data_IF_270661935721
#
_entry.id   IF_270661935721
#
_cell.length_a   1.000
_cell.length_b   1.000
_cell.length_c   1.000
_cell.angle_alpha   90.00
_cell.angle_beta   90.00
_cell.angle_gamma   90.00
#
_symmetry.space_group_name_H-M   'P 1'
#
loop_
_entity.id
_entity.type
_entity.pdbx_description
1 polymer ?
#
# COMPACT_ATOMS: atom_id res chain seq x y z
N UNK A 1 -20.36 35.51 -28.41
CA UNK A 1 -19.98 34.00 -28.33
C UNK A 1 -18.57 33.93 -27.99
N UNK A 2 -18.06 33.22 -27.33
CA UNK A 2 -16.70 32.81 -27.69
C UNK A 2 -16.57 31.79 -27.95
N UNK A 3 -15.83 31.25 -29.41
CA UNK A 3 -15.43 30.31 -30.39
C UNK A 3 -14.35 29.55 -29.86
N UNK A 4 -14.04 28.18 -29.38
CA UNK A 4 -12.06 27.54 -29.36
C UNK A 4 -12.02 27.72 -30.79
N UNK A 5 -11.09 28.06 -31.34
CA UNK A 5 -10.29 27.63 -32.56
C UNK A 5 -10.09 26.17 -32.69
N UNK A 6 -9.57 25.54 -31.56
CA UNK A 6 -9.24 23.78 -31.21
C UNK A 6 -10.57 23.38 -31.74
N UNK A 7 -11.58 23.04 -31.36
CA UNK A 7 -12.39 22.20 -31.45
C UNK A 7 -13.77 22.74 -31.67
N UNK A 8 -14.03 24.32 -32.19
CA UNK A 8 -15.01 25.13 -32.60
C UNK A 8 -16.27 25.55 -32.04
N UNK A 9 -16.42 24.57 -30.17
CA UNK A 9 -17.34 24.64 -29.60
C UNK A 9 -17.27 26.56 -29.31
N UNK A 10 -18.73 26.91 -28.83
CA UNK A 10 -19.10 28.15 -28.68
C UNK A 10 -19.77 28.24 -27.59
N UNK A 11 -18.92 29.43 -26.84
CA UNK A 11 -19.67 29.30 -24.91
C UNK A 11 -20.15 31.10 -24.79
N UNK A 12 -21.15 30.91 -24.46
CA UNK A 12 -21.51 32.14 -23.35
C UNK A 12 -20.89 32.78 -22.82
N UNK A 13 -20.48 32.24 -21.86
CA UNK A 13 -19.52 33.08 -20.37
C UNK A 13 -18.21 32.98 -20.95
N UNK A 14 -17.41 33.72 -20.63
CA UNK A 14 -15.65 34.20 -21.00
C UNK A 14 -14.89 33.19 -20.31
N UNK A 15 -15.42 33.14 -18.80
CA UNK A 15 -14.70 32.06 -17.80
C UNK A 15 -14.98 30.61 -18.52
N UNK A 16 -16.11 30.27 -18.62
CA UNK A 16 -16.19 29.00 -19.19
C UNK A 16 -15.66 28.36 -20.45
N UNK A 17 -15.42 29.53 -21.41
CA UNK A 17 -14.30 29.67 -22.42
C UNK A 17 -13.09 29.20 -22.26
N UNK A 18 -12.37 29.74 -21.40
CA UNK A 18 -11.00 29.94 -20.58
C UNK A 18 -10.96 28.69 -19.70
N UNK A 19 -11.70 27.84 -19.01
CA UNK A 19 -11.84 26.93 -18.36
C UNK A 19 -11.64 25.69 -19.57
N UNK A 20 -12.54 25.94 -20.77
CA UNK A 20 -12.26 25.08 -21.69
C UNK A 20 -11.12 25.07 -22.52
N UNK A 21 -10.76 26.46 -22.82
CA UNK A 21 -9.04 26.56 -23.28
C UNK A 21 -7.87 25.77 -22.49
N UNK A 22 -7.83 25.50 -21.34
CA UNK A 22 -7.32 24.84 -20.56
C UNK A 22 -7.13 23.29 -20.89
N UNK A 23 -7.99 23.00 -21.29
CA UNK A 23 -8.42 21.43 -21.35
C UNK A 23 -8.35 20.63 -22.95
N UNK A 24 -8.43 21.50 -23.63
CA UNK A 24 -8.59 21.77 -25.01
C UNK A 24 -7.54 21.52 -25.94
N UNK A 25 -6.51 20.77 -25.37
CA UNK A 25 -5.26 20.62 -25.88
C UNK A 25 -5.12 18.92 -26.71
N UNK A 26 -4.94 19.71 -27.48
CA UNK A 26 -4.83 18.13 -28.84
C UNK A 26 -3.72 17.63 -28.80
N UNK A 27 -3.55 16.55 -28.88
CA UNK A 27 -2.57 15.47 -28.98
C UNK A 27 -2.34 14.53 -29.97
N UNK A 28 -0.97 14.68 -30.96
CA UNK A 28 -1.33 13.80 -31.74
C UNK A 28 -0.65 12.37 -31.51
N UNK A 29 -1.21 11.49 -31.57
CA UNK A 29 -0.46 9.62 -31.40
C UNK A 29 0.31 9.69 -32.38
N UNK A 30 1.32 9.92 -31.67
CA UNK A 30 3.02 9.72 -33.05
C UNK A 30 3.01 8.08 -33.60
N UNK A 31 2.14 7.56 -33.30
CA UNK A 31 2.21 6.09 -34.10
C UNK A 31 1.03 5.90 -34.89
N UNK A 32 -0.19 6.37 -34.55
CA UNK A 32 -1.15 6.19 -35.55
C UNK A 32 -1.96 7.44 -36.23
N UNK A 33 -1.08 8.57 -35.67
CA UNK A 33 -1.13 10.28 -36.02
C UNK A 33 -2.82 10.93 -36.25
N UNK A 34 -3.41 10.20 -35.48
CA UNK A 34 -4.71 10.42 -35.04
C UNK A 34 -4.75 11.75 -33.65
N UNK A 35 -5.09 12.76 -33.97
CA UNK A 35 -5.48 13.40 -32.94
C UNK A 35 -6.76 13.33 -31.45
N UNK A 36 -6.32 13.43 -30.54
CA UNK A 36 -6.79 13.34 -29.29
C UNK A 36 -7.16 14.49 -28.16
N UNK A 37 -8.32 14.25 -27.89
CA UNK A 37 -7.91 15.59 -26.39
C UNK A 37 -6.87 14.71 -26.16
N UNK A 38 -6.40 15.85 -24.66
CA UNK A 38 -5.48 15.15 -23.46
C UNK A 38 -5.96 14.54 -22.33
N UNK A 39 -7.21 14.20 -22.17
CA UNK A 39 -8.07 13.36 -21.41
C UNK A 39 -8.42 12.12 -22.12
N UNK A 40 -8.57 11.99 -23.72
CA UNK A 40 -8.99 10.74 -23.82
C UNK A 40 -7.70 9.86 -24.78
N UNK A 41 -6.19 10.50 -24.79
CA UNK A 41 -5.29 10.19 -25.21
C UNK A 41 -4.86 8.85 -24.72
N UNK A 42 -4.91 8.68 -23.39
CA UNK A 42 -4.42 7.12 -22.37
C UNK A 42 -5.65 5.81 -22.91
N UNK A 43 -6.58 6.89 -23.25
CA UNK A 43 -7.56 5.35 -23.37
C UNK A 43 -7.27 4.95 -24.79
N UNK A 44 -7.05 6.08 -26.25
CA UNK A 44 -6.39 6.15 -27.11
C UNK A 44 -5.16 4.91 -27.09
N UNK A 45 -4.20 5.53 -26.45
CA UNK A 45 -2.71 4.48 -26.06
C UNK A 45 -3.00 3.14 -25.56
N UNK A 46 -4.15 2.96 -24.90
CA UNK A 46 -4.22 1.91 -24.65
C UNK A 46 -4.83 1.00 -25.45
N UNK A 47 -5.55 1.26 -26.26
CA UNK A 47 -6.23 0.44 -27.28
C UNK A 47 -5.80 1.03 -29.26
N UNK A 48 -4.61 1.19 -28.75
CA UNK A 48 -3.71 1.36 -29.84
C UNK A 48 -2.98 -0.26 -30.33
N UNK A 49 -3.72 -0.85 -31.26
CA UNK A 49 -3.59 -1.84 -31.90
C UNK A 49 -1.73 -2.13 -32.17
N UNK A 50 -1.14 -1.73 -31.60
CA UNK A 50 0.49 -2.33 -31.96
C UNK A 50 1.14 -1.68 -30.34
N UNK A 51 1.43 -3.46 -30.02
CA UNK A 51 2.22 -3.29 -28.75
C UNK A 51 3.29 -2.56 -28.25
N UNK A 52 3.22 -1.65 -26.90
CA UNK A 52 3.95 -0.64 -26.30
C UNK A 52 5.25 -0.90 -26.68
N UNK A 53 6.44 -0.36 -27.29
CA UNK A 53 7.40 -0.72 -26.77
C UNK A 53 8.12 -0.46 -24.91
N UNK A 54 7.96 -1.50 -24.25
CA UNK A 54 8.07 -1.27 -23.19
C UNK A 54 9.40 -0.43 -22.59
N UNK A 55 10.24 -0.76 -23.51
CA UNK A 55 11.94 -0.33 -23.44
C UNK A 55 11.32 1.01 -23.21
N UNK A 56 12.24 1.56 -21.75
CA UNK A 56 12.72 2.92 -21.13
C UNK A 56 14.33 2.86 -21.34
N UNK A 57 14.76 3.70 -21.68
CA UNK A 57 15.69 4.21 -21.80
C UNK A 57 15.95 5.75 -21.29
N UNK A 58 17.05 6.44 -20.93
CA UNK A 58 17.75 8.06 -20.62
C UNK A 58 17.02 8.84 -21.54
N UNK A 59 16.77 9.83 -20.79
CA UNK A 59 16.10 10.78 -21.24
C UNK A 59 16.18 12.15 -20.93
N UNK A 60 17.12 13.18 -21.93
CA UNK A 60 17.71 14.37 -21.74
C UNK A 60 19.00 14.40 -20.74
N UNK A 61 18.29 14.96 -19.92
CA UNK A 61 19.86 15.49 -18.94
C UNK A 61 18.95 14.28 -17.84
N UNK A 62 18.30 13.37 -17.93
CA UNK A 62 18.42 12.27 -17.12
C UNK A 62 18.57 11.04 -17.84
N UNK A 63 19.50 10.29 -16.47
CA UNK A 63 20.22 8.97 -16.91
C UNK A 63 19.08 7.92 -15.96
N UNK A 64 18.82 6.93 -16.76
CA UNK A 64 18.14 5.72 -15.78
C UNK A 64 19.08 5.16 -15.43
N UNK A 65 18.64 5.33 -13.86
CA UNK A 65 20.16 4.79 -13.00
C UNK A 65 19.60 3.13 -12.93
N UNK A 66 18.45 2.83 -12.97
CA UNK A 66 18.30 1.27 -12.57
C UNK A 66 16.81 0.91 -13.16
N UNK A 67 16.49 -0.26 -13.45
CA UNK A 67 15.55 -0.86 -13.86
C UNK A 67 15.02 -2.23 -12.97
N UNK A 68 13.84 -2.53 -12.82
CA UNK A 68 13.22 -4.03 -12.25
C UNK A 68 12.25 -4.74 -12.95
N UNK A 69 12.01 -5.55 -13.10
CA UNK A 69 10.47 -6.03 -13.29
C UNK A 69 10.23 -5.89 -14.77
N UNK A 70 11.22 -6.04 -15.46
CA UNK A 70 10.51 -5.67 -17.53
C UNK A 70 10.19 -4.18 -17.56
N UNK A 71 10.88 -3.56 -16.55
CA UNK A 71 10.57 -1.95 -16.62
C UNK A 71 9.13 -1.91 -15.94
N UNK A 72 9.39 -2.38 -14.89
CA UNK A 72 7.68 -1.95 -14.16
C UNK A 72 7.81 -0.91 -12.99
N UNK A 73 9.67 -1.33 -12.73
CA UNK A 73 10.35 -0.02 -11.30
C UNK A 73 11.07 0.56 -12.72
N UNK A 74 11.26 1.73 -12.63
CA UNK A 74 12.36 2.50 -12.87
C UNK A 74 12.72 3.68 -12.22
N UNK A 75 14.30 3.75 -12.28
CA UNK A 75 14.57 5.09 -11.21
C UNK A 75 15.49 6.19 -12.40
N UNK A 76 15.21 7.23 -12.24
CA UNK A 76 15.91 8.08 -13.52
C UNK A 76 16.63 9.00 -12.26
N UNK A 77 17.87 9.64 -12.47
CA UNK A 77 18.70 10.12 -11.75
C UNK A 77 18.87 11.38 -12.57
N UNK A 78 19.65 12.73 -11.95
CA UNK A 78 20.32 13.77 -12.23
C UNK A 78 20.92 14.34 -10.81
N UNK A 79 22.50 14.43 -11.24
CA UNK A 79 23.00 15.05 -9.97
C UNK A 79 23.38 16.04 -10.69
N UNK A 80 23.46 17.15 -10.16
CA UNK A 80 23.57 19.08 -10.04
C UNK A 80 24.23 19.82 -9.28
N UNK A 81 24.83 20.83 -8.99
CA UNK A 81 24.89 21.39 -7.76
C UNK A 81 24.05 22.56 -7.30
N UNK A 82 22.73 22.44 -7.74
CA UNK A 82 21.32 23.56 -7.15
C UNK A 82 21.81 24.05 -5.84
N UNK A 83 21.51 24.88 -5.86
CA UNK A 83 21.55 26.22 -4.67
C UNK A 83 20.80 25.60 -3.89
N UNK A 84 19.68 25.96 -4.73
CA UNK A 84 17.91 26.13 -3.75
C UNK A 84 17.20 25.18 -4.66
N UNK A 85 15.96 25.18 -4.18
CA UNK A 85 14.96 24.21 -4.66
C UNK A 85 14.65 25.32 -5.68
N UNK A 86 14.51 26.60 -5.80
CA UNK A 86 13.73 27.27 -6.63
C UNK A 86 14.75 27.49 -7.93
N UNK A 87 16.15 27.34 -7.47
CA UNK A 87 17.24 27.00 -8.86
C UNK A 87 16.98 25.86 -9.60
N UNK A 88 16.51 24.94 -8.79
CA UNK A 88 16.82 23.03 -9.40
C UNK A 88 14.88 23.40 -10.24
N UNK A 89 14.07 24.03 -10.09
CA UNK A 89 12.36 23.90 -10.67
C UNK A 89 12.98 25.19 -11.92
N UNK A 90 13.70 26.32 -11.41
CA UNK A 90 13.86 27.32 -12.90
C UNK A 90 14.63 26.73 -14.19
N UNK A 91 15.68 25.75 -13.93
CA UNK A 91 16.17 25.25 -14.82
C UNK A 91 15.88 23.58 -14.80
N UNK A 92 14.74 22.85 -13.92
CA UNK A 92 14.39 21.47 -14.68
C UNK A 92 13.08 21.09 -14.45
N UNK A 93 11.73 22.33 -14.77
CA UNK A 93 10.80 21.99 -14.52
C UNK A 93 10.46 21.73 -15.44
N UNK A 94 10.83 22.13 -16.64
CA UNK A 94 10.37 21.62 -17.95
C UNK A 94 11.66 20.54 -18.97
N UNK A 95 12.50 20.00 -17.82
CA UNK A 95 12.96 18.60 -18.38
C UNK A 95 11.90 17.56 -17.18
N UNK A 96 11.58 17.70 -16.20
CA UNK A 96 10.73 16.84 -15.77
C UNK A 96 9.47 16.83 -16.18
N UNK A 97 8.82 17.67 -17.01
CA UNK A 97 7.54 17.65 -17.38
C UNK A 97 7.94 16.64 -18.74
N UNK A 98 9.01 16.88 -19.16
CA UNK A 98 9.09 16.50 -20.74
C UNK A 98 9.43 14.96 -20.48
N UNK A 99 9.57 14.23 -19.65
CA UNK A 99 10.32 12.62 -18.84
C UNK A 99 9.33 11.94 -18.85
N UNK A 100 8.31 13.21 -17.85
CA UNK A 100 6.98 12.48 -17.38
C UNK A 100 6.01 12.50 -18.31
N UNK A 101 6.24 13.25 -19.67
CA UNK A 101 5.36 13.29 -20.92
C UNK A 101 5.92 11.50 -21.22
N UNK A 102 6.97 11.77 -21.50
CA UNK A 102 7.74 10.47 -22.00
C UNK A 102 7.72 8.82 -21.69
N UNK A 103 7.43 8.74 -20.61
CA UNK A 103 7.28 7.71 -19.64
C UNK A 103 5.83 7.53 -19.84
N UNK A 104 4.50 8.41 -20.09
CA UNK A 104 3.46 8.25 -19.94
C UNK A 104 3.07 7.90 -21.45
N UNK A 105 3.65 8.03 -22.08
CA UNK A 105 3.84 7.57 -23.72
C UNK A 105 4.00 6.73 -23.85
N UNK A 106 5.23 6.12 -23.15
CA UNK A 106 5.90 4.73 -23.23
C UNK A 106 5.20 3.69 -22.76
N UNK A 107 5.24 3.85 -21.23
CA UNK A 107 4.52 2.93 -20.21
C UNK A 107 3.02 3.06 -20.20
N UNK A 108 2.27 3.85 -20.52
CA UNK A 108 0.75 4.40 -19.96
C UNK A 108 0.57 4.53 -18.55
N UNK A 109 0.10 4.15 -17.98
CA UNK A 109 -0.31 4.62 -16.91
C UNK A 109 0.70 4.49 -15.73
N UNK A 110 1.13 4.97 -14.81
CA UNK A 110 2.42 5.07 -13.95
C UNK A 110 2.25 5.88 -12.49
N UNK A 111 2.53 5.53 -11.59
CA UNK A 111 2.77 6.22 -10.37
C UNK A 111 4.36 6.69 -10.43
N UNK A 112 4.46 7.60 -10.13
CA UNK A 112 5.88 8.54 -9.63
C UNK A 112 5.96 9.03 -8.41
N UNK A 113 7.25 8.99 -8.12
CA UNK A 113 8.04 9.67 -7.48
C UNK A 113 9.04 10.77 -7.19
N UNK A 114 8.97 12.17 -6.76
CA UNK A 114 9.98 12.90 -6.50
C UNK A 114 11.05 12.44 -5.39
N UNK A 115 12.24 12.19 -5.44
CA UNK A 115 13.30 12.61 -4.03
C UNK A 115 14.33 13.57 -4.47
N UNK A 116 15.19 14.07 -3.64
CA UNK A 116 16.07 14.99 -3.05
C UNK A 116 17.05 14.17 -2.95
N UNK A 117 18.28 14.30 -2.67
CA UNK A 117 19.39 14.46 -1.78
C UNK A 117 19.69 15.79 -1.42
N UNK A 118 19.55 16.53 -0.33
CA UNK A 118 19.85 17.51 0.41
C UNK A 118 20.95 17.45 1.14
N UNK A 119 22.13 18.41 0.99
CA UNK A 119 23.03 18.75 1.66
C UNK A 119 23.39 19.86 2.69
N UNK A 120 22.56 20.21 3.82
CA UNK A 120 22.83 20.61 5.20
C UNK A 120 24.26 21.00 5.35
N UNK A 121 23.90 22.84 5.74
CA UNK A 121 25.53 22.77 6.95
C UNK A 121 24.88 23.48 8.04
N UNK A 122 25.68 23.37 9.25
CA UNK A 122 25.31 23.82 10.42
C UNK A 122 26.83 24.39 10.93
N UNK A 123 26.61 25.75 11.01
CA UNK A 123 28.41 26.35 11.74
C UNK A 123 28.33 25.87 12.84
N UNK A 124 29.36 25.93 13.62
CA UNK A 124 29.76 25.40 15.22
C UNK A 124 30.21 26.73 15.33
N UNK A 125 29.99 27.18 17.10
CA UNK A 125 30.33 28.47 17.75
C UNK A 125 31.90 28.07 17.60
N UNK A 126 32.71 27.30 17.22
CA UNK A 126 34.43 27.22 17.85
C UNK A 126 35.17 27.26 16.17
N UNK A 127 34.38 27.64 14.99
CA UNK A 127 34.68 28.17 13.96
C UNK A 127 34.89 26.54 12.61
N UNK A 128 34.00 25.88 13.38
CA UNK A 128 33.76 24.61 12.22
C UNK A 128 32.59 24.01 11.60
N UNK A 129 32.47 23.91 10.25
CA UNK A 129 31.27 23.46 10.14
C UNK A 129 30.78 21.82 9.56
N UNK A 130 29.85 21.61 10.80
CA UNK A 130 28.95 20.40 9.86
C UNK A 130 28.06 20.08 8.82
N UNK A 131 28.35 19.03 8.16
CA UNK A 131 27.40 18.70 6.98
C UNK A 131 26.83 17.52 7.04
N UNK A 132 25.60 17.67 7.00
CA UNK A 132 24.70 16.48 6.67
C UNK A 132 23.98 16.15 5.17
N UNK A 133 23.68 15.11 4.89
CA UNK A 133 23.21 15.10 3.71
C UNK A 133 21.87 13.73 3.72
N UNK A 134 20.50 14.47 3.70
CA UNK A 134 19.53 13.77 3.70
C UNK A 134 18.58 13.75 2.34
N UNK A 135 18.11 12.41 2.35
CA UNK A 135 16.71 12.33 1.28
C UNK A 135 15.77 12.95 1.80
N UNK A 136 14.92 13.38 0.88
CA UNK A 136 13.68 13.77 1.20
C UNK A 136 12.86 13.45 0.32
N UNK A 137 11.64 12.81 0.58
CA UNK A 137 10.92 11.86 -0.02
C UNK A 137 9.41 13.07 -0.52
N UNK A 138 8.84 12.78 -1.69
CA UNK A 138 7.68 13.87 -1.41
C UNK A 138 6.61 12.12 -1.38
N UNK A 139 5.27 12.54 -1.66
CA UNK A 139 4.07 11.52 -2.47
C UNK A 139 3.94 11.09 -3.15
N UNK A 140 4.11 9.90 -3.54
CA UNK A 140 3.99 8.86 -4.61
C UNK A 140 2.79 9.26 -5.24
N UNK A 141 2.54 9.53 -6.32
CA UNK A 141 1.14 10.31 -7.44
C UNK A 141 1.14 9.77 -8.32
N UNK A 142 -0.37 8.97 -8.74
CA UNK A 142 -0.33 8.61 -9.92
C UNK A 142 -0.59 9.56 -11.12
N UNK A 143 -0.11 9.14 -12.19
CA UNK A 143 0.16 9.90 -13.76
C UNK A 143 -0.96 9.05 -14.52
N UNK A 144 -2.19 9.53 -14.53
CA UNK A 144 -2.71 8.48 -15.77
C UNK A 144 -3.55 10.05 -16.40
N UNK A 145 -3.13 10.67 -16.63
CA UNK A 145 -3.71 11.53 -17.88
C UNK A 145 -2.68 12.90 -17.30
N UNK A 146 -2.00 13.31 -18.83
CA UNK A 146 -0.91 14.50 -19.10
C UNK A 146 -1.29 15.68 -18.34
N UNK A 147 -2.83 16.18 -17.90
CA UNK A 147 -3.23 17.19 -17.27
C UNK A 147 -2.18 17.35 -15.91
N UNK A 148 -2.21 15.68 -15.25
CA UNK A 148 -2.20 16.24 -14.54
C UNK A 148 -0.60 16.53 -13.88
N UNK A 149 0.35 16.56 -14.77
CA UNK A 149 1.41 16.92 -14.50
C UNK A 149 2.09 17.74 -14.03
N UNK A 150 1.70 18.68 -14.21
CA UNK A 150 1.88 20.35 -13.77
C UNK A 150 1.56 20.21 -12.34
N UNK A 151 -0.06 19.69 -12.02
CA UNK A 151 -0.32 19.64 -10.47
C UNK A 151 0.95 18.64 -9.84
N UNK A 152 1.19 17.42 -10.40
CA UNK A 152 1.88 16.63 -9.53
C UNK A 152 3.33 17.26 -9.26
N UNK A 153 3.75 18.08 -10.12
CA UNK A 153 5.09 18.74 -9.71
C UNK A 153 5.30 19.81 -8.71
N UNK A 154 3.90 20.26 -8.89
CA UNK A 154 3.79 21.48 -7.56
C UNK A 154 3.64 20.93 -6.40
N UNK A 155 2.78 19.54 -6.36
CA UNK A 155 2.31 19.04 -5.36
C UNK A 155 4.01 18.51 -4.38
N UNK A 156 4.74 17.98 -5.32
CA UNK A 156 6.05 17.92 -5.06
C UNK A 156 7.08 18.78 -4.60
N UNK A 157 7.00 20.09 -5.06
CA UNK A 157 7.54 21.04 -4.46
C UNK A 157 6.85 21.22 -3.26
N UNK A 158 5.89 21.85 -3.07
CA UNK A 158 5.12 21.99 -2.25
C UNK A 158 5.58 21.38 -0.75
N UNK A 159 5.29 19.79 -0.88
CA UNK A 159 5.76 18.72 0.11
C UNK A 159 7.05 18.97 0.40
N UNK A 160 8.33 19.05 -0.25
CA UNK A 160 9.46 18.78 -0.19
C UNK A 160 9.75 20.53 0.45
N UNK A 161 9.10 21.57 0.01
CA UNK A 161 10.00 22.54 0.70
C UNK A 161 9.25 22.97 2.29
N UNK A 162 8.76 21.99 2.30
CA UNK A 162 7.49 21.83 3.58
C UNK A 162 8.59 20.97 4.90
N UNK A 163 9.09 20.18 4.14
CA UNK A 163 10.06 19.15 4.62
C UNK A 163 11.01 20.01 5.23
N UNK A 164 11.54 20.70 4.11
CA UNK A 164 13.25 21.33 4.36
C UNK A 164 13.00 22.05 5.49
N UNK A 165 11.93 23.21 5.38
CA UNK A 165 11.25 23.99 6.50
C UNK A 165 10.95 23.65 7.82
N UNK A 166 10.65 22.23 7.91
CA UNK A 166 10.64 21.79 9.05
C UNK A 166 11.85 21.14 10.24
N UNK A 167 12.70 20.93 8.97
CA UNK A 167 14.30 20.56 9.16
C UNK A 167 15.11 21.56 9.92
N UNK A 168 14.96 22.96 9.16
CA UNK A 168 15.41 24.36 9.23
C UNK A 168 15.05 24.71 10.80
N UNK A 169 13.75 24.96 11.06
CA UNK A 169 13.16 25.33 12.02
C UNK A 169 13.40 24.91 13.43
N UNK A 170 13.37 23.97 13.50
CA UNK A 170 13.51 23.11 15.04
C UNK A 170 15.13 23.15 15.60
N UNK A 171 15.17 24.59 16.16
CA UNK A 171 16.47 25.30 16.59
C UNK A 171 18.07 25.04 16.50
N UNK A 172 17.98 23.93 15.31
CA UNK A 172 19.15 23.24 15.32
C UNK A 172 20.37 23.04 14.72
N UNK A 173 19.91 24.64 13.89
CA UNK A 173 21.38 25.61 12.94
C UNK A 173 21.19 24.92 11.71
N UNK A 174 20.36 24.37 11.33
CA UNK A 174 20.97 23.60 10.22
C UNK A 174 20.36 24.54 8.52
N UNK A 175 21.09 24.90 7.63
CA UNK A 175 20.57 25.82 6.69
C UNK A 175 21.04 24.59 5.45
N UNK A 176 20.21 24.65 4.69
CA UNK A 176 20.33 24.29 3.07
C UNK A 176 21.30 24.83 2.60
N UNK A 177 22.16 24.18 2.10
CA UNK A 177 23.18 24.64 1.23
C UNK A 177 23.46 24.23 -0.16
N UNK A 178 22.90 23.05 -0.53
CA UNK A 178 22.71 22.23 -2.05
C UNK A 178 21.60 21.54 -2.38
N UNK A 179 21.24 21.27 -3.67
CA UNK A 179 20.22 20.09 -3.95
C UNK A 179 21.68 19.19 -4.48
N UNK A 180 21.77 18.28 -4.76
CA UNK A 180 22.91 17.37 -5.07
C UNK A 180 22.55 16.37 -6.17
N UNK A 181 21.04 16.03 -6.06
CA UNK A 181 20.51 14.87 -6.97
C UNK A 181 19.24 15.03 -6.85
N UNK A 182 18.34 15.14 -7.53
CA UNK A 182 17.10 14.51 -8.17
C UNK A 182 16.91 13.62 -8.56
N UNK A 183 16.23 12.36 -8.10
CA UNK A 183 15.72 11.31 -8.48
C UNK A 183 14.46 11.48 -8.93
N UNK A 184 13.27 10.39 -9.98
CA UNK A 184 12.48 10.13 -10.26
C UNK A 184 12.19 8.96 -10.19
N UNK A 185 11.68 8.04 -9.39
CA UNK A 185 11.23 6.80 -8.74
C UNK A 185 9.79 6.91 -10.16
N UNK A 186 9.58 5.99 -10.50
CA UNK A 186 8.43 5.80 -11.71
C UNK A 186 7.69 3.89 -11.25
N UNK A 187 7.04 3.56 -11.33
CA UNK A 187 6.01 2.68 -11.27
C UNK A 187 4.85 2.48 -12.19
N UNK A 188 4.95 0.74 -13.10
CA UNK A 188 3.88 0.92 -14.25
C UNK A 188 2.74 0.74 -13.28
N UNK A 189 1.43 1.37 -13.65
CA UNK A 189 0.21 1.41 -12.77
C UNK A 189 -0.54 0.32 -13.69
N UNK A 190 -0.44 -0.94 -13.60
CA UNK A 190 -1.69 -1.71 -14.06
C UNK A 190 -3.38 -1.47 -13.60
N UNK A 191 -3.86 -0.25 -13.79
CA UNK A 191 -4.94 -0.24 -13.38
C UNK A 191 -6.07 -1.32 -13.39
N UNK A 192 -6.81 -2.24 -12.72
CA UNK A 192 -7.82 -2.85 -12.58
C UNK A 192 -9.26 -2.18 -12.88
N UNK A 193 -8.86 -2.83 -14.82
CA UNK A 193 -10.18 -2.77 -15.48
C UNK A 193 -10.68 -3.86 -16.33
N UNK A 194 -11.86 -3.89 -16.78
CA UNK A 194 -12.50 -4.53 -17.54
C UNK A 194 -13.56 -4.61 -18.33
N UNK A 195 -13.14 -5.27 -19.82
CA UNK A 195 -14.12 -4.48 -21.00
C UNK A 195 -14.28 -5.79 -22.25
N UNK A 196 -13.69 -7.02 -21.62
CA UNK A 196 -13.41 -8.37 -22.64
C UNK A 196 -12.41 -7.92 -23.31
N UNK A 197 -11.40 -9.13 -22.73
CA UNK A 197 -11.04 -10.01 -24.02
C UNK A 197 -11.22 -11.51 -23.50
N UNK A 198 -12.12 -12.48 -23.27
CA UNK A 198 -12.24 -13.05 -22.78
C UNK A 198 -11.38 -14.50 -23.09
N UNK A 199 -10.78 -14.45 -21.04
CA UNK A 199 -9.91 -15.42 -21.44
C UNK A 199 -11.09 -16.90 -20.38
N UNK A 200 -10.57 -18.13 -20.67
CA UNK A 200 -10.84 -18.99 -19.76
C UNK A 200 -10.40 -19.53 -18.84
N UNK A 201 -11.18 -19.20 -17.47
CA UNK A 201 -11.17 -19.17 -16.34
C UNK A 201 -10.53 -20.58 -16.11
N UNK A 202 -9.48 -20.56 -15.27
CA UNK A 202 -8.62 -21.59 -14.34
C UNK A 202 -10.04 -22.88 -14.12
N UNK A 203 -9.51 -24.02 -14.36
CA UNK A 203 -10.26 -25.24 -13.92
C UNK A 203 -10.71 -25.35 -13.03
N UNK A 204 -10.33 -24.44 -11.78
CA UNK A 204 -10.46 -24.76 -10.15
C UNK A 204 -11.54 -23.69 -9.80
N UNK A 205 -11.67 -22.84 -10.83
CA UNK A 205 -13.05 -21.97 -10.55
C UNK A 205 -13.90 -22.66 -11.35
N UNK A 206 -14.08 -23.23 -12.62
CA UNK A 206 -15.52 -23.82 -13.08
C UNK A 206 -16.09 -24.92 -12.37
N UNK A 207 -15.33 -25.52 -11.92
CA UNK A 207 -15.30 -26.77 -10.83
C UNK A 207 -16.12 -26.10 -9.47
N UNK A 208 -15.77 -25.09 -9.12
CA UNK A 208 -17.02 -24.54 -8.08
C UNK A 208 -18.05 -23.83 -8.38
N UNK A 209 -18.67 -23.85 -9.81
CA UNK A 209 -19.82 -23.23 -10.20
C UNK A 209 -20.46 -22.19 -9.44
N UNK A 210 -19.50 -21.17 -9.06
CA UNK A 210 -19.83 -19.79 -8.02
C UNK A 210 -19.41 -18.85 -8.95
N UNK A 211 -19.26 -19.15 -10.30
CA UNK A 211 -19.31 -17.75 -11.30
C UNK A 211 -19.22 -18.36 -12.68
N UNK A 212 -20.70 -16.83 -13.08
CA UNK A 212 -20.93 -16.95 -14.25
C UNK A 212 -20.42 -15.71 -14.88
N UNK A 213 -20.26 -16.13 -16.43
CA UNK A 213 -19.43 -15.00 -17.08
C UNK A 213 -20.68 -14.58 -18.08
N UNK A 214 -20.49 -13.44 -18.77
CA UNK A 214 -21.34 -12.44 -19.45
C UNK A 214 -20.26 -13.12 -20.93
N UNK A 215 -21.28 -13.54 -21.43
CA UNK A 215 -20.74 -13.84 -23.18
C UNK A 215 -20.73 -13.02 -23.74
N UNK A 216 -19.84 -11.97 -24.09
CA UNK A 216 -19.85 -10.47 -24.24
C UNK A 216 -18.57 -10.04 -24.98
N UNK A 217 -18.45 -9.35 -25.96
CA UNK A 217 -17.22 -8.55 -26.50
C UNK A 217 -17.01 -7.53 -26.07
N UNK A 218 -17.76 -6.95 -25.67
CA UNK A 218 -17.57 -5.73 -24.83
C UNK A 218 -18.34 -5.44 -23.63
N UNK A 219 -18.30 -4.42 -22.29
CA UNK A 219 -19.07 -4.12 -21.82
C UNK A 219 -19.24 -5.12 -20.73
N UNK A 220 -18.28 -6.36 -20.27
CA UNK A 220 -18.53 -7.32 -19.55
C UNK A 220 -18.96 -6.68 -18.22
N UNK A 221 -18.50 -5.63 -17.44
CA UNK A 221 -19.13 -5.05 -16.34
C UNK A 221 -20.90 -5.12 -16.12
N UNK A 222 -21.28 -4.07 -16.95
CA UNK A 222 -22.33 -3.52 -17.52
C UNK A 222 -23.52 -5.24 -17.19
N UNK A 223 -22.69 -6.21 -18.14
CA UNK A 223 -23.92 -7.79 -17.89
C UNK A 223 -23.49 -8.35 -16.46
N UNK A 224 -22.29 -8.45 -15.38
CA UNK A 224 -22.13 -9.01 -14.65
C UNK A 224 -22.93 -8.23 -13.50
N UNK A 225 -23.10 -7.16 -13.32
CA UNK A 225 -24.00 -6.38 -12.50
C UNK A 225 -25.40 -6.32 -12.67
N UNK A 226 -26.21 -6.47 -13.87
CA UNK A 226 -27.55 -7.21 -14.38
C UNK A 226 -27.38 -8.25 -14.02
N UNK A 227 -26.72 -9.51 -14.41
CA UNK A 227 -26.29 -10.76 -14.08
C UNK A 227 -27.00 -10.75 -12.00
N UNK A 228 -26.01 -10.10 -11.59
CA UNK A 228 -25.72 -10.37 -10.14
C UNK A 228 -27.25 -9.74 -9.83
N UNK A 229 -27.85 -8.54 -10.29
CA UNK A 229 -28.66 -8.03 -9.31
C UNK A 229 -30.25 -8.46 -9.92
N UNK A 230 -29.92 -9.15 -10.88
CA UNK A 230 -31.73 -10.11 -11.32
C UNK A 230 -31.14 -11.57 -11.67
N UNK A 231 -31.04 -12.45 -10.72
CA UNK A 231 -30.60 -13.56 -11.27
C UNK A 231 -31.80 -14.38 -11.65
N UNK A 232 -31.20 -14.88 -12.92
CA UNK A 232 -32.13 -15.79 -13.64
C UNK A 232 -32.20 -17.18 -13.14
N UNK A 233 -33.06 -18.19 -13.29
CA UNK A 233 -33.08 -19.32 -13.39
C UNK A 233 -32.46 -20.63 -14.49
N UNK A 234 -33.03 -19.88 -15.44
CA UNK A 234 -32.54 -20.77 -16.60
C UNK A 234 -31.23 -20.14 -17.96
N UNK A 235 -30.59 -20.59 -18.24
CA UNK A 235 -29.85 -19.89 -19.82
C UNK A 235 -28.91 -18.70 -18.93
N UNK A 236 -28.73 -18.76 -17.54
CA UNK A 236 -28.25 -17.32 -16.48
C UNK A 236 -26.79 -16.79 -17.73
N UNK A 237 -26.54 -16.91 -18.52
CA UNK A 237 -25.07 -17.14 -19.38
C UNK A 237 -26.08 -16.26 -20.15
N UNK A 238 -26.96 -16.04 -20.87
CA UNK A 238 -27.76 -15.81 -22.03
C UNK A 238 -28.11 -13.92 -21.92
N UNK A 239 -27.51 -13.15 -22.21
CA UNK A 239 -27.46 -11.62 -22.42
C UNK A 239 -28.38 -11.05 -22.45
N UNK A 240 -29.00 -11.73 -23.54
CA UNK A 240 -30.57 -11.56 -24.07
C UNK A 240 -31.54 -11.18 -22.87
N UNK A 241 -31.84 -12.40 -22.09
CA UNK A 241 -32.58 -11.72 -20.57
C UNK A 241 -32.44 -10.94 -20.07
N UNK A 242 -31.34 -10.46 -19.84
CA UNK A 242 -30.83 -8.99 -18.88
C UNK A 242 -31.07 -7.52 -19.63
N UNK A 243 -31.44 -7.91 -20.95
CA UNK A 243 -31.66 -6.46 -21.65
C UNK A 243 -32.81 -5.64 -21.12
N UNK A 244 -33.70 -6.65 -20.86
CA UNK A 244 -34.83 -5.77 -20.29
C UNK A 244 -34.47 -5.01 -19.12
N UNK A 245 -33.54 -5.39 -18.26
CA UNK A 245 -33.02 -4.18 -16.99
C UNK A 245 -32.21 -3.10 -17.55
N UNK A 246 -31.62 -3.17 -18.37
CA UNK A 246 -30.66 -1.90 -19.32
C UNK A 246 -31.15 -0.61 -18.37
N UNK A 247 -32.37 -0.19 -19.27
CA UNK A 247 -32.78 0.52 -18.66
C UNK A 247 -33.00 1.43 -17.30
N UNK A 248 -32.96 0.22 -16.44
CA UNK A 248 -33.16 0.28 -14.55
C UNK A 248 -32.22 1.09 -14.05
N UNK A 249 -30.98 1.00 -14.75
CA UNK A 249 -30.17 1.71 -14.17
C UNK A 249 -29.17 2.61 -15.19
N UNK A 250 -28.50 3.52 -14.76
CA UNK A 250 -27.81 4.80 -15.52
C UNK A 250 -26.16 3.93 -15.57
N UNK A 251 -25.79 3.91 -16.77
CA UNK A 251 -24.60 3.26 -17.18
C UNK A 251 -24.38 4.29 -18.24
N UNK A 252 -23.79 5.74 -18.01
CA UNK A 252 -23.67 6.89 -19.09
C UNK A 252 -22.43 7.54 -18.46
N UNK A 253 -21.56 7.13 -17.24
CA UNK A 253 -20.24 7.17 -17.23
C UNK A 253 -19.54 5.69 -16.80
N UNK A 254 -19.53 4.83 -17.90
CA UNK A 254 -19.34 3.61 -17.53
C UNK A 254 -19.43 2.97 -19.28
N UNK A 255 -17.99 2.66 -19.11
CA UNK A 255 -17.46 2.84 -20.93
C UNK A 255 -17.23 0.80 -20.67
N UNK A 256 -16.83 0.61 -22.21
CA UNK A 256 -16.58 -1.01 -22.14
C UNK A 256 -15.14 -1.47 -21.59
N UNK A 257 -14.53 -0.35 -21.56
CA UNK A 257 -12.88 -0.81 -20.26
C UNK A 257 -13.68 -0.06 -18.55
N UNK A 258 -14.15 -0.82 -18.06
CA UNK A 258 -14.82 -0.52 -16.79
C UNK A 258 -13.96 -0.14 -15.97
N UNK A 259 -13.03 0.85 -15.27
CA UNK A 259 -12.58 0.64 -13.73
C UNK A 259 -12.89 0.62 -13.02
N UNK A 260 -12.11 0.56 -11.23
CA UNK A 260 -13.03 0.36 -10.29
C UNK A 260 -13.13 1.88 -10.20
N UNK A 261 -12.80 3.21 -10.44
CA UNK A 261 -13.36 4.33 -10.08
C UNK A 261 -14.61 4.68 -10.62
N UNK A 262 -14.79 3.75 -11.85
CA UNK A 262 -16.50 3.94 -12.20
C UNK A 262 -17.09 2.87 -12.09
N UNK A 263 -16.66 2.19 -11.44
CA UNK A 263 -17.73 0.74 -10.69
C UNK A 263 -18.11 1.78 -9.62
N UNK A 264 -17.47 2.83 -8.35
CA UNK A 264 -17.72 3.46 -7.49
C UNK A 264 -18.17 4.61 -8.00
N UNK A 265 -18.56 5.44 -9.31
CA UNK A 265 -19.22 6.24 -9.46
C UNK A 265 -21.03 5.53 -9.89
N UNK A 266 -20.90 4.46 -10.29
CA UNK A 266 -21.90 3.46 -10.73
C UNK A 266 -22.60 3.52 -9.77
N UNK A 267 -22.07 2.69 -8.73
CA UNK A 267 -22.88 2.25 -7.23
C UNK A 267 -23.55 3.49 -6.69
N UNK A 268 -23.00 4.91 -6.40
CA UNK A 268 -23.42 5.69 -6.06
C UNK A 268 -24.73 6.35 -6.83
N UNK A 269 -24.64 6.51 -8.00
CA UNK A 269 -25.65 7.04 -8.92
C UNK A 269 -26.99 6.07 -8.85
N UNK A 270 -26.55 4.93 -8.48
CA UNK A 270 -27.52 4.03 -9.07
C UNK A 270 -28.25 3.26 -7.36
N UNK A 271 -27.57 3.69 -6.23
CA UNK A 271 -27.76 2.62 -5.06
C UNK A 271 -27.88 1.97 -4.70
N UNK A 272 -26.43 1.27 -5.32
CA UNK A 272 -26.69 -0.14 -5.41
C UNK A 272 -24.76 -0.38 -4.70
N UNK A 273 -24.83 -1.31 -4.12
CA UNK A 273 -23.69 -1.64 -3.26
C UNK A 273 -22.78 -2.96 -4.26
N UNK A 274 -21.83 -2.69 -4.76
CA UNK A 274 -21.05 -3.73 -5.33
C UNK A 274 -19.06 -3.82 -4.59
N UNK A 275 -19.39 -5.55 -4.63
CA UNK A 275 -17.96 -5.66 -4.17
C UNK A 275 -17.37 -6.38 -5.64
N UNK A 276 -15.62 -6.27 -5.41
CA UNK A 276 -14.73 -6.44 -6.64
C UNK A 276 -13.54 -6.93 -6.15
N UNK A 277 -13.27 -8.60 -6.48
CA UNK A 277 -12.48 -9.62 -5.96
C UNK A 277 -11.52 -9.75 -7.34
N UNK A 278 -10.31 -10.19 -6.79
CA UNK A 278 -9.15 -10.78 -7.73
C UNK A 278 -8.87 -11.66 -7.32
N UNK A 279 -7.54 -12.36 -8.21
CA UNK A 279 -6.03 -12.64 -7.72
C UNK A 279 -5.24 -12.26 -7.56
N UNK A 280 -4.25 -12.60 -6.35
CA UNK A 280 -3.27 -12.35 -5.84
C UNK A 280 -2.39 -12.50 -7.20
N UNK A 281 -1.09 -11.61 -7.29
CA UNK A 281 -0.27 -11.69 -8.71
C UNK A 281 1.05 -12.77 -8.17
N UNK A 282 1.26 -13.06 -6.88
CA UNK A 282 1.97 -14.51 -6.59
C UNK A 282 1.06 -15.76 -7.27
N UNK A 283 2.41 -17.02 -7.04
CA UNK A 283 1.89 -17.82 -7.72
C UNK A 283 0.59 -19.04 -7.49
N UNK A 284 0.56 -18.53 -6.14
CA UNK A 284 -0.67 -19.10 -4.99
C UNK A 284 -2.47 -18.77 -5.75
N UNK A 285 -2.28 -17.72 -6.58
CA UNK A 285 -3.34 -17.26 -7.03
C UNK A 285 -4.46 -17.07 -6.26
N UNK A 286 -4.39 -16.41 -4.70
CA UNK A 286 -5.12 -16.19 -3.80
C UNK A 286 -6.17 -14.96 -4.13
N UNK A 287 -7.53 -15.63 -3.58
CA UNK A 287 -8.83 -14.16 -4.17
C UNK A 287 -8.47 -13.08 -2.53
N UNK A 288 -8.80 -12.28 -3.45
CA UNK A 288 -8.28 -10.88 -2.40
C UNK A 288 -9.23 -9.79 -2.73
N UNK A 289 -9.94 -9.06 -1.77
CA UNK A 289 -10.80 -8.45 -1.98
C UNK A 289 -9.89 -6.71 -2.75
N UNK A 290 -10.79 -6.05 -4.27
CA UNK A 290 -10.02 -5.32 -4.81
C UNK A 290 -11.06 -3.58 -4.19
N UNK A 291 -11.93 -4.01 -3.76
CA UNK A 291 -13.17 -2.95 -3.76
C UNK A 291 -14.43 -3.75 -3.05
N UNK A 292 -14.85 -3.28 -1.61
CA UNK A 292 -15.74 -4.11 -0.73
C UNK A 292 -16.44 -2.47 -0.47
N UNK A 293 -17.48 -2.43 -0.80
CA UNK A 293 -18.67 -1.68 0.05
C UNK A 293 -18.82 -1.26 1.58
N UNK A 294 -18.64 -0.22 1.80
CA UNK A 294 -18.72 -0.07 3.53
C UNK A 294 -19.84 -0.67 3.67
N UNK A 295 -21.30 -0.11 3.43
CA UNK A 295 -22.57 -0.49 3.83
C UNK A 295 -23.07 -1.38 2.56
N UNK A 296 -23.86 -2.25 2.76
CA UNK A 296 -24.66 -3.19 1.57
C UNK A 296 -25.89 -2.50 1.69
N UNK A 297 -26.18 -1.94 0.70
CA UNK A 297 -27.47 -1.59 0.31
C UNK A 297 -28.63 -2.90 -0.20
N UNK A 298 -29.86 -2.60 -0.51
CA UNK A 298 -30.70 -3.80 -0.78
C UNK A 298 -30.44 -4.78 -2.13
N UNK A 299 -29.68 -3.21 -2.90
CA UNK A 299 -29.45 -4.23 -4.47
C UNK A 299 -28.07 -4.37 -4.20
N UNK A 300 -27.48 -5.36 -4.04
CA UNK A 300 -25.79 -6.06 -4.04
C UNK A 300 -25.39 -6.97 -5.03
N UNK A 301 -24.01 -6.54 -5.49
CA UNK A 301 -23.42 -7.84 -6.17
C UNK A 301 -22.36 -7.82 -5.72
N UNK A 302 -21.69 -8.81 -6.35
CA UNK A 302 -20.36 -9.27 -6.11
C UNK A 302 -19.84 -9.58 -6.96
N UNK A 303 -18.73 -9.01 -7.28
CA UNK A 303 -17.91 -9.29 -8.79
C UNK A 303 -16.69 -10.24 -8.70
N UNK A 304 -15.89 -10.91 -9.74
CA UNK A 304 -14.73 -10.88 -9.77
C UNK A 304 -14.15 -10.33 -11.00
N UNK A 305 -13.11 -10.04 -10.83
CA UNK A 305 -12.27 -9.09 -12.16
C UNK A 305 -11.06 -10.21 -12.41
N UNK A 306 -11.10 -10.94 -13.53
CA UNK A 306 -9.76 -11.77 -14.16
C UNK A 306 -9.54 -11.37 -15.48
N UNK A 307 -8.45 -10.91 -15.88
CA UNK A 307 -7.81 -10.88 -17.04
C UNK A 307 -8.74 -9.78 -18.12
N UNK A 308 -8.84 -8.84 -17.20
CA UNK A 308 -9.75 -7.33 -18.09
C UNK A 308 -11.34 -7.93 -18.53
N UNK A 309 -12.14 -8.62 -17.86
CA UNK A 309 -13.25 -9.49 -17.70
C UNK A 309 -13.56 -9.53 -16.35
N UNK A 310 -15.11 -9.15 -16.20
CA UNK A 310 -15.80 -9.03 -14.97
C UNK A 310 -16.73 -9.96 -14.90
N UNK A 311 -16.69 -10.79 -14.14
CA UNK A 311 -17.50 -12.04 -13.45
C UNK A 311 -18.40 -11.77 -12.64
N UNK A 312 -19.54 -12.42 -13.06
CA UNK A 312 -20.64 -12.56 -12.10
C UNK A 312 -20.85 -13.59 -10.57
N UNK A 313 -20.13 -13.24 -9.72
CA UNK A 313 -20.10 -14.20 -8.47
C UNK A 313 -21.17 -14.58 -7.85
N UNK A 314 -22.12 -15.91 -8.35
CA UNK A 314 -23.33 -16.65 -8.07
C UNK A 314 -23.26 -16.80 -6.70
N UNK A 315 -22.26 -17.30 -5.88
CA UNK A 315 -21.80 -17.91 -4.46
C UNK A 315 -20.76 -17.83 -4.04
N UNK A 316 -20.86 -16.87 -3.26
CA UNK A 316 -19.23 -15.85 -2.50
C UNK A 316 -18.72 -16.96 -1.72
N UNK A 317 -19.72 -17.85 -1.22
CA UNK A 317 -18.55 -18.73 -0.02
C UNK A 317 -18.52 -20.26 -0.82
N UNK A 318 -19.23 -20.47 -1.84
CA UNK A 318 -18.43 -21.11 -2.95
C UNK A 318 -17.47 -20.87 -3.32
N UNK A 319 -17.35 -19.73 -4.07
CA UNK A 319 -16.12 -19.05 -4.44
C UNK A 319 -14.66 -18.59 -3.75
N UNK A 320 -15.14 -18.50 -2.32
CA UNK A 320 -13.48 -18.57 -1.77
C UNK A 320 -13.50 -20.00 -1.41
N UNK A 321 -14.37 -21.06 -0.81
CA UNK A 321 -13.88 -21.80 -0.30
C UNK A 321 -13.24 -22.84 -0.75
N UNK A 322 -12.01 -23.26 0.03
CA UNK A 322 -11.46 -24.04 -0.49
C UNK A 322 -11.70 -25.74 -0.35
N UNK A 323 -11.41 -26.70 -1.39
CA UNK A 323 -11.89 -28.29 -1.21
C UNK A 323 -11.33 -28.98 0.02
N UNK A 324 -10.36 -28.60 0.94
CA UNK A 324 -10.12 -29.16 2.34
C UNK A 324 -10.94 -28.12 3.33
N UNK A 325 -11.82 -27.30 3.37
CA UNK A 325 -12.03 -25.92 4.32
C UNK A 325 -13.22 -26.79 4.98
N UNK A 326 -13.34 -26.73 6.39
CA UNK A 326 -14.78 -27.18 6.94
C UNK A 326 -15.14 -26.02 7.47
N UNK A 327 -15.00 -24.51 6.56
CA UNK A 327 -15.90 -23.11 6.63
C UNK A 327 -16.49 -23.28 6.07
N UNK A 328 -17.90 -22.55 6.45
CA UNK A 328 -19.05 -22.66 5.74
C UNK A 328 -19.68 -20.96 4.90
N UNK A 329 -19.12 -20.16 5.46
CA UNK A 329 -18.99 -18.94 6.04
C UNK A 329 -18.23 -17.71 6.00
N UNK A 330 -17.57 -17.08 4.89
CA UNK A 330 -16.83 -16.06 4.90
C UNK A 330 -17.12 -14.63 4.73
N UNK A 331 -16.46 -14.00 5.04
CA UNK A 331 -16.80 -12.26 5.32
C UNK A 331 -16.09 -11.85 4.06
N UNK A 332 -16.50 -10.76 3.33
CA UNK A 332 -16.84 -10.23 2.60
C UNK A 332 -15.26 -9.35 2.18
N UNK A 333 -15.19 -8.59 3.57
CA UNK A 333 -14.07 -7.66 3.47
C UNK A 333 -12.96 -8.12 4.02
N UNK A 334 -12.50 -9.25 4.57
CA UNK A 334 -11.17 -9.94 4.90
C UNK A 334 -11.06 -11.62 4.16
N UNK A 335 -12.36 -11.82 3.44
CA UNK A 335 -12.54 -13.64 2.98
C UNK A 335 -11.83 -14.25 4.22
N UNK A 336 -12.01 -14.55 5.34
CA UNK A 336 -11.43 -15.47 6.02
C UNK A 336 -13.19 -16.27 6.44
N UNK A 337 -12.49 -17.47 6.68
CA UNK A 337 -14.12 -18.47 6.64
C UNK A 337 -14.32 -18.85 8.29
N UNK A 338 -15.62 -18.82 8.35
CA UNK A 338 -16.29 -19.21 9.87
C UNK A 338 -16.99 -20.15 9.38
N UNK A 339 -16.82 -21.32 10.23
CA UNK A 339 -17.73 -22.13 10.64
C UNK A 339 -19.46 -22.14 10.99
N UNK A 340 -19.82 -21.24 11.25
CA UNK A 340 -21.26 -20.51 12.01
C UNK A 340 -21.75 -19.15 11.24
N UNK A 341 -22.75 -18.74 10.97
CA UNK A 341 -22.99 -17.65 10.91
C UNK A 341 -23.17 -16.07 11.70
N UNK A 342 -22.89 -17.07 13.30
CA UNK A 342 -23.20 -16.18 14.06
C UNK A 342 -21.78 -15.42 14.91
N UNK A 343 -20.74 -16.74 14.10
CA UNK A 343 -19.21 -16.16 14.83
C UNK A 343 -19.18 -15.25 13.23
N UNK A 344 -19.20 -15.32 12.31
CA UNK A 344 -19.02 -14.60 10.94
C UNK A 344 -19.64 -13.02 11.73
N UNK A 345 -20.90 -12.94 12.14
CA UNK A 345 -21.32 -11.56 12.39
C UNK A 345 -20.74 -11.04 13.00
N UNK A 346 -20.16 -11.88 14.40
CA UNK A 346 -19.43 -11.04 15.48
C UNK A 346 -18.17 -10.74 15.14
N UNK A 347 -17.54 -10.99 13.84
CA UNK A 347 -16.47 -10.49 13.55
C UNK A 347 -16.73 -9.58 12.63
N UNK A 348 -18.22 -9.29 12.13
CA UNK A 348 -18.13 -8.40 10.80
C UNK A 348 -18.07 -7.40 11.74
N UNK A 349 -18.94 -6.66 12.69
CA UNK A 349 -19.01 -5.48 13.02
C UNK A 349 -16.78 -4.86 13.96
N UNK A 350 -15.81 -5.89 14.38
CA UNK A 350 -15.35 -5.39 14.09
C UNK A 350 -14.17 -5.20 12.82
N UNK A 351 -14.45 -5.86 11.58
CA UNK A 351 -13.92 -6.02 10.73
C UNK A 351 -14.17 -5.03 9.49
N UNK A 352 -15.46 -4.46 9.24
CA UNK A 352 -15.58 -3.61 8.58
C UNK A 352 -15.20 -2.17 8.98
N UNK A 353 -15.16 -1.95 10.16
CA UNK A 353 -14.04 -0.68 10.40
C UNK A 353 -12.26 -0.62 10.15
N UNK A 354 -12.37 -1.93 9.56
CA UNK A 354 -10.53 -2.08 9.13
C UNK A 354 -10.96 -1.91 7.64
N UNK A 355 -9.77 -1.68 6.36
CA UNK A 355 -9.76 -1.46 5.38
C UNK A 355 -10.03 -3.17 4.73
N UNK A 356 -10.63 -3.30 4.02
CA UNK A 356 -10.59 -4.39 2.98
C UNK A 356 -9.17 -5.27 2.75
N UNK A 357 -9.08 -6.64 3.35
CA UNK A 357 -7.81 -7.02 3.03
C UNK A 357 -7.60 -8.45 3.20
N UNK A 358 -7.17 -9.57 2.90
CA UNK A 358 -7.16 -10.69 3.10
C UNK A 358 -6.07 -11.08 4.25
N UNK A 359 -6.22 -11.33 5.13
CA UNK A 359 -5.18 -12.02 6.54
C UNK A 359 -4.63 -12.60 6.03
N UNK A 360 -3.51 -13.32 6.38
CA UNK A 360 -2.46 -14.27 6.73
C UNK A 360 -1.93 -14.46 7.79
N UNK A 361 -1.99 -15.40 8.59
CA UNK A 361 -1.81 -15.26 10.12
C UNK A 361 -0.08 -16.32 9.76
N UNK A 362 0.58 -15.74 10.61
CA UNK A 362 1.81 -16.79 11.37
C UNK A 362 1.70 -18.31 11.53
N UNK A 363 2.32 -19.33 10.75
CA UNK A 363 1.78 -20.48 10.79
C UNK A 363 1.46 -20.81 9.74
N UNK A 364 0.27 -19.96 9.08
CA UNK A 364 -0.49 -21.06 7.62
C UNK A 364 0.92 -20.83 6.68
N UNK A 365 0.50 -21.56 5.67
CA UNK A 365 1.25 -21.64 4.32
C UNK A 365 2.83 -21.84 4.13
N UNK A 366 3.54 -22.28 4.98
CA UNK A 366 5.22 -22.16 5.48
C UNK A 366 5.30 -20.75 5.79
N UNK A 367 4.64 -19.84 6.36
CA UNK A 367 5.01 -18.80 7.19
C UNK A 367 5.43 -19.55 8.48
N UNK A 368 6.24 -19.06 9.57
CA UNK A 368 6.80 -19.74 10.60
C UNK A 368 6.09 -18.63 11.63
N UNK A 369 5.66 -19.71 12.40
CA UNK A 369 4.96 -19.43 13.23
C UNK A 369 5.88 -18.38 14.51
N UNK A 370 6.90 -18.84 14.80
CA UNK A 370 7.85 -18.37 15.37
C UNK A 370 9.22 -17.84 14.59
N UNK A 371 9.36 -16.21 14.91
CA UNK A 371 10.92 -15.74 14.20
C UNK A 371 11.58 -16.02 15.38
N UNK A 372 12.99 -16.65 14.85
CA UNK A 372 14.00 -16.52 15.84
C UNK A 372 15.04 -15.55 15.06
N UNK A 373 15.88 -14.35 15.53
CA UNK A 373 16.43 -13.84 15.20
C UNK A 373 17.84 -14.63 15.34
N UNK A 374 18.07 -15.06 14.09
CA UNK A 374 19.82 -16.08 13.90
C UNK A 374 21.15 -15.35 14.19
N UNK A 375 21.10 -13.36 14.23
CA UNK A 375 21.66 -13.34 14.25
C UNK A 375 21.76 -11.92 15.51
N UNK A 376 22.04 -12.42 16.57
CA UNK A 376 21.85 -11.71 17.96
C UNK A 376 22.51 -10.50 18.23
N UNK A 377 24.09 -10.98 17.73
CA UNK A 377 24.90 -10.28 17.34
C UNK A 377 25.24 -8.98 16.36
N UNK A 378 24.06 -9.18 15.98
CA UNK A 378 23.71 -7.97 15.07
C UNK A 378 22.81 -6.97 15.37
N UNK A 379 21.93 -7.19 16.56
CA UNK A 379 20.96 -6.55 16.70
C UNK A 379 21.55 -5.42 17.51
N UNK A 380 20.99 -4.36 17.99
CA UNK A 380 21.41 -2.86 18.42
C UNK A 380 21.57 -3.22 19.93
N UNK A 381 22.87 -3.01 20.49
CA UNK A 381 23.29 -3.39 21.97
C UNK A 381 21.85 -2.52 23.11
N UNK A 382 21.25 -3.51 23.67
CA UNK A 382 20.78 -2.73 25.05
C UNK A 382 21.96 -1.73 25.60
N UNK A 383 21.06 -0.15 26.16
CA UNK A 383 21.81 0.46 26.66
C UNK A 383 21.60 -0.45 28.16
N UNK A 384 20.87 -1.46 28.67
CA UNK A 384 20.94 -1.75 29.94
C UNK A 384 21.24 -3.58 29.85
N UNK A 385 22.13 -4.28 30.67
CA UNK A 385 22.14 -5.48 30.91
C UNK A 385 21.62 -5.50 32.23
N UNK A 386 21.23 -6.65 32.81
CA UNK A 386 20.74 -6.82 33.79
C UNK A 386 21.06 -8.44 33.94
N UNK A 387 22.65 -8.27 34.79
CA UNK A 387 22.65 -10.28 35.33
C UNK A 387 21.48 -10.54 36.50
N UNK A 388 21.53 -11.85 36.71
CA UNK A 388 20.70 -12.19 37.68
C UNK A 388 20.76 -13.90 37.84
N UNK A 389 20.70 -14.45 39.26
CA UNK A 389 21.24 -15.53 39.59
C UNK A 389 20.74 -16.02 40.74
N UNK A 390 20.29 -17.20 41.31
CA UNK A 390 19.75 -17.68 42.02
C UNK A 390 20.30 -18.99 42.65
N UNK A 391 20.56 -18.93 44.35
CA UNK A 391 20.36 -20.16 44.87
C UNK A 391 19.28 -20.87 45.25
N UNK A 392 19.15 -22.00 45.21
CA UNK A 392 17.90 -23.05 46.37
C UNK A 392 18.29 -23.90 46.78
N UNK A 393 17.36 -23.86 47.40
CA UNK A 393 17.26 -24.92 48.78
C UNK A 393 16.99 -26.15 47.83
N UNK A 394 17.43 -27.62 48.03
CA UNK A 394 16.80 -28.50 47.65
C UNK A 394 16.10 -29.59 48.74
N UNK A 395 14.70 -29.50 48.71
CA UNK A 395 13.81 -29.93 49.66
C UNK A 395 13.39 -31.49 48.92
N UNK A 396 13.38 -32.47 49.72
CA UNK A 396 12.82 -33.62 49.39
C UNK A 396 11.43 -33.70 49.49
N UNK A 397 11.01 -33.97 48.60
CA UNK A 397 9.46 -34.61 48.45
C UNK A 397 9.27 -35.97 48.02
N UNK A 398 7.87 -36.54 48.04
CA UNK A 398 7.57 -38.20 47.88
C UNK A 398 6.37 -37.58 47.30
N UNK A 399 6.01 -36.24 46.43
CA UNK A 399 4.28 -36.63 45.95
C UNK A 399 4.80 -37.17 44.81
N UNK A 400 3.83 -37.94 44.25
CA UNK A 400 3.70 -38.71 43.45
C UNK A 400 3.05 -38.01 42.53
N UNK A 401 3.29 -37.59 40.92
CA UNK A 401 2.93 -36.97 40.28
C UNK A 401 2.07 -37.61 39.04
N UNK A 402 2.84 -39.51 38.93
CA UNK A 402 1.56 -39.93 38.01
C UNK A 402 1.84 -41.76 38.67
N UNK A 403 1.69 -42.58 38.52
CA UNK A 403 1.66 -44.26 38.70
C UNK A 403 2.82 -44.52 39.26
N UNK A 404 3.78 -43.97 37.91
CA UNK A 404 5.37 -44.26 38.11
C UNK A 404 6.19 -43.21 38.08
N UNK A 405 5.94 -42.12 38.46
CA UNK A 405 6.72 -40.86 38.77
C UNK A 405 6.36 -39.79 39.70
N UNK A 406 7.76 -39.65 40.62
CA UNK A 406 7.88 -39.15 42.00
C UNK A 406 8.53 -37.62 42.07
N UNK A 407 8.18 -36.75 42.51
CA UNK A 407 8.97 -35.74 42.50
C UNK A 407 9.76 -35.62 43.76
N UNK A 408 10.83 -35.95 42.96
CA UNK A 408 12.40 -36.19 44.46
C UNK A 408 12.55 -35.41 45.16
N UNK A 409 13.21 -33.73 44.60
CA UNK A 409 13.19 -32.42 45.17
C UNK A 409 12.95 -31.57 44.33
N UNK A 410 12.02 -30.63 45.50
CA UNK A 410 11.43 -29.46 45.26
C UNK A 410 12.67 -28.14 45.40
N UNK A 411 12.80 -27.57 44.28
CA UNK A 411 13.68 -26.44 44.43
C UNK A 411 13.12 -24.84 44.65
N UNK A 412 13.75 -25.00 46.02
CA UNK A 412 12.88 -23.61 46.70
C UNK A 412 14.15 -22.02 46.68
N UNK A 413 13.91 -21.29 46.23
CA UNK A 413 15.00 -20.50 45.64
C UNK A 413 15.21 -19.69 47.04
N UNK A 414 16.34 -19.67 47.45
CA UNK A 414 16.71 -19.38 48.78
C UNK A 414 17.75 -17.84 49.12
N UNK A 415 18.63 -16.96 47.46
CA UNK A 415 19.06 -16.11 48.02
C UNK A 415 19.26 -15.94 45.86
N UNK A 416 19.06 -14.32 45.83
CA UNK A 416 19.42 -14.38 44.36
C UNK A 416 20.46 -12.99 44.82
N UNK A 417 21.08 -12.93 43.77
CA UNK A 417 21.97 -12.06 43.34
C UNK A 417 21.47 -11.04 41.68
N UNK A 418 21.41 -9.60 42.01
CA UNK A 418 21.25 -9.04 40.87
C UNK A 418 21.81 -7.82 40.81
N UNK A 419 22.55 -7.63 39.00
CA UNK A 419 23.54 -6.75 38.87
C UNK A 419 22.49 -6.51 37.28
N UNK A 420 23.11 -5.20 37.33
CA UNK A 420 22.46 -3.93 36.54
C UNK A 420 23.64 -2.97 35.76
N UNK A 421 24.29 -3.27 34.96
CA UNK A 421 25.20 -2.28 33.94
C UNK A 421 24.53 -1.71 32.88
N UNK A 422 25.33 -0.29 32.17
CA UNK A 422 25.44 0.89 31.55
C UNK A 422 25.76 0.24 30.31
N UNK A 423 25.85 1.23 29.09
CA UNK A 423 26.40 0.75 28.28
C UNK A 423 28.06 1.09 28.06
N UNK A 424 28.29 1.61 29.32
CA UNK A 424 29.85 1.89 29.45
C UNK A 424 30.16 1.04 30.68
N UNK A 425 29.63 0.22 30.61
CA UNK A 425 29.93 -1.16 31.67
C UNK A 425 30.36 -0.62 33.23
N UNK A 426 29.69 0.31 33.44
CA UNK A 426 28.96 0.52 34.37
C UNK A 426 28.30 -0.18 35.65
N UNK A 427 27.99 -0.31 36.86
CA UNK A 427 27.09 -0.92 37.61
C UNK A 427 26.61 0.33 38.20
N UNK A 428 25.18 0.31 37.78
CA UNK A 428 23.94 1.33 38.13
C UNK A 428 23.31 0.68 39.54
N UNK A 429 23.12 -0.54 39.52
CA UNK A 429 22.59 -1.16 40.78
C UNK A 429 22.31 -2.35 41.19
N UNK A 430 22.71 -2.69 42.24
CA UNK A 430 23.32 -4.33 42.69
C UNK A 430 22.62 -4.41 43.76
N UNK A 431 21.60 -5.86 44.41
CA UNK A 431 20.98 -6.45 45.31
C UNK A 431 21.39 -7.81 45.06
N UNK A 432 21.67 -7.78 46.53
CA UNK A 432 21.97 -9.40 47.22
C UNK A 432 21.22 -9.47 47.64
N UNK A 433 20.30 -10.94 48.07
CA UNK A 433 19.65 -11.09 48.92
C UNK A 433 19.21 -12.53 49.70
N UNK A 434 18.87 -13.04 51.03
CA UNK A 434 19.09 -14.46 51.12
C UNK A 434 17.97 -13.93 52.53
N UNK A 435 16.80 -14.76 52.01
CA UNK A 435 15.76 -15.25 52.62
C UNK A 435 14.34 -16.11 52.36
N UNK A 436 13.69 -16.15 52.72
CA UNK A 436 12.31 -17.18 52.62
C UNK A 436 11.78 -16.88 51.40
N UNK A 437 11.85 -15.47 51.45
CA UNK A 437 10.41 -15.03 50.17
C UNK A 437 11.60 -14.31 49.01
N UNK A 438 12.65 -15.17 49.01
CA UNK A 438 13.47 -14.79 47.52
C UNK A 438 13.20 -14.09 46.11
N UNK A 439 11.87 -15.19 46.02
CA UNK A 439 11.43 -15.09 44.58
C UNK A 439 10.61 -13.58 44.73
N UNK A 440 10.05 -12.96 45.97
CA UNK A 440 8.88 -12.18 46.15
C UNK A 440 9.95 -11.16 46.30
N UNK A 441 10.92 -10.64 46.75
CA UNK A 441 11.91 -9.59 46.91
C UNK A 441 12.34 -9.40 45.78
N UNK A 442 12.91 -10.70 44.82
CA UNK A 442 13.48 -10.32 43.66
C UNK A 442 12.37 -9.39 42.74
N UNK A 443 11.10 -9.88 42.37
CA UNK A 443 9.92 -9.60 41.61
C UNK A 443 9.88 -8.29 41.60
N UNK A 444 9.56 -7.42 43.12
CA UNK A 444 9.74 -6.41 43.44
C UNK A 444 10.69 -5.49 43.20
N UNK A 445 11.97 -5.88 43.44
CA UNK A 445 13.33 -5.76 43.00
C UNK A 445 13.37 -4.99 41.55
N UNK A 446 12.76 -6.21 40.87
CA UNK A 446 12.57 -5.72 39.08
C UNK A 446 12.09 -4.97 39.04
N UNK A 447 10.94 -4.56 39.57
CA UNK A 447 9.99 -3.32 39.22
C UNK A 447 10.41 -2.17 39.82
N UNK A 448 11.25 -1.99 40.73
CA UNK A 448 11.78 -0.75 41.11
C UNK A 448 13.11 -0.63 40.47
N UNK A 449 14.08 -1.15 39.87
CA UNK A 449 14.76 -1.52 39.13
C UNK A 449 14.37 -0.61 37.91
N UNK A 450 12.94 -1.59 37.09
CA UNK A 450 12.63 -0.78 35.71
C UNK A 450 12.01 0.48 35.99
N UNK A 451 11.77 0.94 37.13
CA UNK A 451 11.21 2.53 37.30
C UNK A 451 12.87 3.78 37.57
N UNK A 452 13.46 3.19 38.11
CA UNK A 452 14.98 3.67 38.20
C UNK A 452 16.20 3.82 36.81
N UNK A 453 15.73 2.59 36.09
CA UNK A 453 16.28 2.47 35.20
C UNK A 453 15.32 3.35 33.94
N UNK A 454 14.94 3.68 33.60
CA UNK A 454 13.26 4.25 33.04
C UNK A 454 13.86 5.99 32.99
N UNK A 455 14.13 6.43 34.34
CA UNK A 455 13.63 7.69 35.15
C UNK A 455 15.81 7.83 34.35
N UNK A 456 16.46 7.17 34.42
CA UNK A 456 18.02 7.29 34.11
C UNK A 456 18.07 7.35 32.69
N UNK A 457 17.06 6.49 31.62
CA UNK A 457 17.46 6.48 30.46
C UNK A 457 16.47 8.09 30.15
N UNK A 458 15.81 8.52 31.05
CA UNK A 458 15.11 9.93 30.66
C UNK A 458 16.14 10.91 30.63
N UNK A 459 16.93 10.94 31.83
CA UNK A 459 17.84 11.84 31.70
C UNK A 459 19.41 12.01 31.10
N UNK A 460 19.25 10.48 30.62
CA UNK A 460 20.31 10.74 29.54
C UNK A 460 20.18 10.89 27.71
N UNK A 461 18.96 10.53 27.98
CA UNK A 461 18.37 11.06 26.50
C UNK A 461 18.44 12.83 26.21
N UNK A 462 18.31 13.27 27.26
CA UNK A 462 18.07 15.14 27.10
C UNK A 462 19.75 15.42 26.89
N UNK A 463 20.93 14.82 27.45
CA UNK A 463 22.11 14.99 26.75
C UNK A 463 22.69 14.75 25.49
N UNK A 464 22.11 13.69 24.66
CA UNK A 464 22.20 13.30 23.35
C UNK A 464 21.84 14.39 22.53
N UNK A 465 21.11 15.16 22.64
CA UNK A 465 20.54 15.99 21.30
C UNK A 465 21.48 17.42 21.49
N UNK A 466 22.32 17.41 23.15
CA UNK A 466 23.07 18.23 22.98
C UNK A 466 24.94 18.00 22.27
N UNK A 467 25.13 16.96 21.56
CA UNK A 467 26.07 16.83 21.40
C UNK A 467 26.11 16.68 19.48
#
# INVERSE_FOLDING_TARGET
MFSCSTCKQSFLKYKSFLLHKTKCKKVVCKKCKSSFSSLTFLNHLNQCRQKQSEDIGDFATFKLHKRSYRNALAVYIKADGWKSIEHLLAVEKENIQSLLKYIIERIGSVKVQACLLLKFIKQKTEGGTDTTEIYKVAEMLSLTNLHHIETIVKNWIEQIELAIDQFTQRGSGWVLQSVKVLEIRVGKLKEHSGGCDSTKLPSDFNKKKSLLSPKCRKDCFKWSILMALHPQKMNKERIGHYKVFEKQYDFSQVDGMTTLSQVKRFTKRNNVSVNVYTLTPDEKKKIVPLMVAKERQLKHANLFLFNEHYYCITNFNAFIKSSRSWERHFCYNCCSGFRNQTALSKHEIVCYNKTAQSVVLPGQENIPTKCKFRQIQKTISYPYIVYADFEALLIKTNKALTKNTFEYQKHEACSFGLVAIDWNDKILFQKFYRGLNASQIFIDTLLKLKDFLQNHLDQHKKLSTAQ
#
